data_IF_111814579600
#
_entry.id   IF_111814579600
#
_cell.length_a   1.000
_cell.length_b   1.000
_cell.length_c   1.000
_cell.angle_alpha   90.00
_cell.angle_beta   90.00
_cell.angle_gamma   90.00
#
_symmetry.space_group_name_H-M   'P 1'
#
loop_
_entity.id
_entity.type
_entity.pdbx_description
1 polymer ?
#
# COMPACT_ATOMS: atom_id res chain seq x y z
N UNK A 1 14.78 16.95 21.45
CA UNK A 1 13.90 15.99 20.19
C UNK A 1 13.39 15.29 20.35
N UNK A 2 13.00 15.16 20.57
CA UNK A 2 11.61 13.40 21.20
C UNK A 2 12.15 12.15 20.18
N UNK A 3 12.38 10.87 21.26
CA UNK A 3 13.27 9.62 20.17
C UNK A 3 12.11 9.53 18.80
N UNK A 4 10.79 9.77 19.33
CA UNK A 4 9.70 8.91 17.99
C UNK A 4 9.95 10.21 16.59
N UNK A 5 10.49 11.35 17.07
CA UNK A 5 10.79 12.15 15.97
C UNK A 5 12.11 12.22 15.43
N UNK A 6 12.83 12.09 16.22
CA UNK A 6 14.26 11.54 15.60
C UNK A 6 14.11 10.29 14.39
N UNK A 7 13.42 9.08 14.62
CA UNK A 7 13.25 8.04 14.31
C UNK A 7 12.34 8.36 12.45
N UNK A 8 11.49 8.91 13.12
CA UNK A 8 10.62 9.93 11.65
C UNK A 8 11.56 10.48 10.70
N UNK A 9 12.19 11.18 11.41
CA UNK A 9 13.64 11.72 10.64
C UNK A 9 14.09 11.23 9.83
N UNK A 10 15.15 9.95 10.75
CA UNK A 10 16.21 9.05 10.30
C UNK A 10 15.28 8.10 9.02
N UNK A 11 14.25 7.86 9.18
CA UNK A 11 13.25 6.86 7.97
C UNK A 11 13.41 8.13 6.93
N UNK A 12 12.66 9.43 6.81
CA UNK A 12 13.23 10.07 5.81
C UNK A 12 13.85 10.25 5.03
N UNK A 13 15.01 10.36 5.94
CA UNK A 13 16.69 10.74 5.22
C UNK A 13 17.03 9.62 4.40
N UNK A 14 16.84 8.57 5.23
CA UNK A 14 17.53 6.98 4.74
C UNK A 14 16.82 6.44 3.71
N UNK A 15 15.23 7.05 3.46
CA UNK A 15 14.58 6.73 2.20
C UNK A 15 15.17 7.54 1.18
N UNK A 16 15.64 9.34 1.26
CA UNK A 16 16.26 9.52 0.17
C UNK A 16 17.43 9.31 -0.25
N UNK A 17 17.93 9.45 0.78
CA UNK A 17 19.59 9.20 0.22
C UNK A 17 20.17 7.48 0.47
N UNK A 18 19.67 6.49 0.68
CA UNK A 18 19.50 5.41 0.73
C UNK A 18 20.40 4.89 2.10
N UNK A 19 21.41 5.23 2.36
CA UNK A 19 22.10 5.11 3.11
C UNK A 19 23.21 6.30 4.31
N UNK A 20 22.79 6.19 5.34
CA UNK A 20 23.13 7.48 6.53
C UNK A 20 24.34 7.01 7.30
N UNK A 21 24.99 7.86 7.74
CA UNK A 21 26.09 7.57 8.65
C UNK A 21 26.04 8.24 10.00
N UNK A 22 26.23 7.26 10.72
CA UNK A 22 26.11 7.66 12.41
C UNK A 22 26.07 9.60 12.71
N UNK A 23 27.31 9.73 12.16
CA UNK A 23 28.02 10.90 12.61
C UNK A 23 27.16 11.74 11.97
N UNK A 24 27.12 11.82 10.77
CA UNK A 24 25.96 12.51 10.14
C UNK A 24 24.81 13.10 10.70
N UNK A 25 23.79 11.63 10.97
CA UNK A 25 22.99 11.68 11.99
C UNK A 25 23.28 12.22 13.39
N UNK A 26 24.01 12.26 13.58
CA UNK A 26 24.68 12.54 14.95
C UNK A 26 25.43 14.63 14.99
N UNK A 27 25.33 14.83 14.04
CA UNK A 27 25.33 15.96 13.59
C UNK A 27 24.04 16.98 13.08
N UNK A 28 23.51 16.13 12.58
CA UNK A 28 22.28 17.23 12.20
C UNK A 28 21.38 17.42 13.36
N UNK A 29 21.10 16.04 13.96
CA UNK A 29 20.07 15.77 14.73
C UNK A 29 20.44 16.33 16.39
N UNK A 30 22.09 16.55 16.98
CA UNK A 30 22.46 17.99 17.68
C UNK A 30 22.36 16.27 18.93
N UNK A 31 22.35 15.11 18.50
CA UNK A 31 22.69 13.87 19.34
C UNK A 31 24.03 13.39 19.64
N UNK A 32 23.90 13.07 20.66
CA UNK A 32 25.51 12.14 20.65
C UNK A 32 25.41 10.67 19.59
N UNK A 33 26.40 10.24 18.90
CA UNK A 33 26.53 8.61 18.21
C UNK A 33 26.10 7.89 18.71
N UNK A 34 26.38 7.47 19.87
CA UNK A 34 25.79 6.13 21.26
C UNK A 34 24.29 6.95 20.84
N UNK A 35 23.60 7.56 20.86
CA UNK A 35 21.73 8.48 21.06
C UNK A 35 21.96 7.04 19.57
N UNK A 36 21.93 7.93 18.74
CA UNK A 36 21.51 7.32 16.87
C UNK A 36 22.58 6.19 16.94
N UNK A 37 23.10 5.32 17.81
CA UNK A 37 23.47 3.97 17.32
C UNK A 37 22.19 3.24 18.30
N UNK A 38 21.90 3.82 18.89
CA UNK A 38 20.91 2.78 19.80
C UNK A 38 19.01 3.33 19.10
N UNK A 39 18.81 4.48 18.56
CA UNK A 39 17.93 4.86 18.02
C UNK A 39 17.95 3.84 16.49
N UNK A 40 19.12 3.95 15.39
CA UNK A 40 19.39 2.93 14.52
C UNK A 40 19.03 1.09 15.40
N UNK A 41 19.52 0.70 16.07
CA UNK A 41 19.06 -0.76 16.95
C UNK A 41 18.08 -0.77 17.06
N UNK A 42 17.11 0.12 17.64
CA UNK A 42 15.89 -0.55 17.82
C UNK A 42 14.91 -0.71 16.27
N UNK A 43 15.54 0.26 15.19
CA UNK A 43 14.87 0.61 13.77
C UNK A 43 15.49 -0.92 13.43
N UNK A 44 16.36 -1.02 13.48
CA UNK A 44 16.99 -2.59 13.16
C UNK A 44 16.29 -3.74 13.58
N UNK A 45 15.87 -3.85 14.70
CA UNK A 45 15.01 -4.85 15.49
C UNK A 45 13.50 -4.83 14.93
N UNK A 46 13.48 -3.96 14.38
CA UNK A 46 11.49 -3.33 13.83
C UNK A 46 11.89 -3.91 12.78
N UNK A 47 12.97 -3.87 11.66
CA UNK A 47 13.05 -4.67 10.57
C UNK A 47 12.84 -3.67 9.23
N UNK A 48 13.62 -1.72 10.14
CA UNK A 48 13.26 -0.57 9.57
C UNK A 48 14.43 -0.44 8.33
N UNK A 49 15.66 -0.87 8.66
CA UNK A 49 17.01 -0.67 8.21
C UNK A 49 17.49 -1.71 8.61
N UNK A 50 19.09 -1.95 7.94
CA UNK A 50 20.05 -2.55 8.73
C UNK A 50 21.14 -1.58 8.72
N UNK A 51 21.83 -1.89 9.58
CA UNK A 51 23.24 -1.27 10.51
C UNK A 51 24.07 -2.04 9.95
N UNK A 52 25.28 -1.33 9.41
CA UNK A 52 26.25 -1.33 9.06
C UNK A 52 27.46 -0.68 10.11
N UNK A 53 28.81 -1.08 9.65
CA UNK A 53 29.44 -0.44 10.62
C UNK A 53 29.62 1.09 10.26
N UNK A 54 29.89 2.06 10.89
CA UNK A 54 29.40 3.66 10.92
C UNK A 54 27.97 4.57 10.28
N UNK A 55 27.05 2.96 10.39
CA UNK A 55 25.63 3.93 9.94
C UNK A 55 24.59 2.90 9.84
N UNK A 56 23.70 2.99 8.75
CA UNK A 56 22.74 2.47 8.51
C UNK A 56 22.21 2.46 6.78
N UNK A 57 21.94 1.57 6.48
CA UNK A 57 21.26 1.61 4.87
C UNK A 57 20.17 0.63 4.62
N UNK A 58 18.90 1.22 4.01
CA UNK A 58 17.76 0.87 3.67
C UNK A 58 17.79 -0.73 3.00
N UNK A 59 17.42 -1.51 3.72
CA UNK A 59 17.91 -2.91 2.95
C UNK A 59 16.87 -3.12 1.87
N UNK A 60 17.49 -2.73 0.52
CA UNK A 60 15.96 -3.01 -0.49
C UNK A 60 15.49 -4.37 -0.89
N UNK A 61 16.47 -5.70 -0.51
CA UNK A 61 16.50 -7.02 0.05
C UNK A 61 14.93 -6.97 0.82
N UNK A 62 15.03 -6.35 2.55
CA UNK A 62 13.78 -6.00 2.92
C UNK A 62 12.76 -5.40 2.79
N UNK A 63 13.38 -3.69 1.94
CA UNK A 63 12.56 -2.83 1.28
C UNK A 63 11.32 -3.33 0.05
N UNK A 64 11.74 -4.75 -0.07
CA UNK A 64 11.06 -5.83 -0.72
C UNK A 64 9.37 -6.18 -0.07
N UNK A 65 9.89 -6.10 1.49
CA UNK A 65 8.92 -7.23 2.23
C UNK A 65 9.07 -6.24 3.77
N UNK A 66 9.03 -4.83 3.63
CA UNK A 66 8.31 -3.95 4.88
C UNK A 66 6.85 -4.86 5.00
N UNK A 67 7.02 -5.22 6.47
CA UNK A 67 5.77 -6.40 7.35
C UNK A 67 4.68 -4.75 6.70
N UNK A 68 3.26 -5.22 7.13
CA UNK A 68 2.42 -4.59 7.00
C UNK A 68 2.47 -3.03 7.79
N UNK A 69 2.71 -3.16 9.43
CA UNK A 69 2.90 -2.34 9.78
C UNK A 69 4.06 -1.44 10.31
N UNK A 70 5.20 -1.42 9.00
CA UNK A 70 5.99 -0.18 8.38
C UNK A 70 5.44 0.27 7.40
N UNK A 71 4.80 -0.15 6.47
CA UNK A 71 3.79 0.32 5.33
C UNK A 71 2.94 0.97 6.21
N UNK A 72 2.38 0.73 7.25
CA UNK A 72 0.84 1.65 7.46
C UNK A 72 1.29 2.99 7.96
N UNK A 73 2.62 3.15 8.64
CA UNK A 73 3.27 4.73 8.50
C UNK A 73 3.95 5.44 7.82
N UNK A 74 3.95 4.59 6.52
CA UNK A 74 4.37 5.20 5.36
C UNK A 74 3.52 5.91 4.18
N UNK A 75 3.68 7.35 4.27
CA UNK A 75 2.69 7.99 3.02
C UNK A 75 1.46 8.16 3.83
N UNK A 76 1.16 8.27 4.92
CA UNK A 76 -0.18 8.04 5.47
C UNK A 76 -0.88 9.45 4.79
N UNK A 77 -0.72 10.48 5.11
CA UNK A 77 -1.39 11.85 4.47
C UNK A 77 -1.90 11.24 2.78
N UNK A 78 -0.97 11.06 1.75
CA UNK A 78 -0.86 10.42 0.53
C UNK A 78 -1.86 9.02 0.74
N UNK A 79 -1.65 8.34 1.33
CA UNK A 79 -2.85 7.23 1.51
C UNK A 79 -4.36 7.72 1.92
N UNK A 80 -4.51 8.77 2.38
CA UNK A 80 -5.63 9.69 2.98
C UNK A 80 -6.20 10.14 1.67
N UNK A 81 -5.71 10.78 1.06
CA UNK A 81 -6.40 11.47 -0.54
C UNK A 81 -6.54 10.80 -1.68
N UNK A 82 -5.85 9.21 -1.68
CA UNK A 82 -6.15 7.86 -2.24
C UNK A 82 -7.38 7.51 -2.33
N UNK A 83 -7.30 7.62 -0.60
CA UNK A 83 -8.77 6.46 0.10
C UNK A 83 -9.91 7.54 -0.86
N UNK A 84 -10.06 8.97 -0.45
CA UNK A 84 -11.27 10.12 -0.58
C UNK A 84 -11.58 9.70 -1.61
N UNK A 85 -10.35 9.98 -3.25
CA UNK A 85 -10.18 9.48 -4.74
C UNK A 85 -11.41 8.00 -5.06
N UNK A 86 -10.99 7.20 -4.00
CA UNK A 86 -11.64 6.35 -4.59
C UNK A 86 -13.14 6.06 -3.70
N UNK A 87 -13.45 6.98 -2.93
CA UNK A 87 -14.73 6.82 -2.81
C UNK A 87 -15.81 7.80 -3.61
N UNK A 88 -15.43 8.82 -4.45
CA UNK A 88 -15.84 9.02 -5.66
C UNK A 88 -16.53 8.22 -6.63
N UNK A 89 -15.87 6.72 -6.94
CA UNK A 89 -16.07 5.95 -7.50
C UNK A 89 -17.05 4.41 -7.04
N UNK A 90 -17.56 5.13 -6.09
CA UNK A 90 -18.84 3.94 -5.15
C UNK A 90 -19.78 4.25 -5.06
N UNK A 91 -20.86 3.65 -5.34
CA UNK A 91 -22.09 3.66 -4.56
C UNK A 91 -22.52 2.78 -4.35
N UNK A 92 -23.90 2.96 -3.39
CA UNK A 92 -24.55 2.24 -2.65
C UNK A 92 -25.07 0.91 -2.48
N UNK A 93 -24.75 -0.31 -2.07
CA UNK A 93 -25.25 -1.23 -2.30
C UNK A 93 -24.32 -1.93 -3.66
N UNK A 94 -23.40 -1.57 -3.91
CA UNK A 94 -22.35 -2.27 -4.80
C UNK A 94 -21.53 -3.21 -3.60
N UNK A 95 -21.19 -4.08 -4.77
CA UNK A 95 -20.02 -5.61 -4.26
C UNK A 95 -18.24 -4.52 -4.38
N UNK A 96 -17.64 -4.36 -3.32
CA UNK A 96 -16.29 -3.95 -3.62
C UNK A 96 -15.22 -4.83 -3.20
N UNK A 97 -14.28 -5.11 -4.06
CA UNK A 97 -12.84 -5.87 -3.74
C UNK A 97 -11.99 -5.18 -2.90
N UNK A 98 -11.58 -5.56 -1.82
CA UNK A 98 -9.97 -4.73 -1.28
C UNK A 98 -9.08 -6.19 -1.14
N UNK A 99 -8.05 -5.66 -1.78
CA UNK A 99 -6.97 -6.19 -1.42
C UNK A 99 -5.89 -6.33 -0.08
N UNK A 100 -5.35 -7.27 0.20
CA UNK A 100 -4.40 -6.44 1.23
C UNK A 100 -3.46 -5.65 1.18
N UNK A 101 -3.64 -4.10 1.96
CA UNK A 101 -2.50 -2.97 1.40
C UNK A 101 -3.08 -2.27 2.19
N UNK A 102 -2.17 -1.28 2.99
CA UNK A 102 -2.09 0.05 3.88
C UNK A 102 -2.93 0.69 3.17
N UNK A 103 -2.94 1.02 2.43
CA UNK A 103 -3.74 2.10 1.32
C UNK A 103 -5.09 1.02 0.91
N UNK A 104 -5.36 0.02 0.87
CA UNK A 104 -6.80 -0.30 0.73
C UNK A 104 -7.38 -0.09 2.29
N UNK A 105 -6.35 -0.15 3.46
CA UNK A 105 -7.32 -0.33 4.74
C UNK A 105 -8.20 1.21 4.76
N UNK A 106 -6.92 2.40 4.47
CA UNK A 106 -7.45 3.60 4.34
C UNK A 106 -8.57 3.73 3.47
N UNK A 107 -8.83 3.21 2.48
CA UNK A 107 -9.99 2.90 1.39
C UNK A 107 -10.96 2.60 1.94
N UNK A 108 -10.96 1.64 3.07
CA UNK A 108 -12.13 0.83 3.45
C UNK A 108 -12.36 1.39 4.89
N UNK A 109 -11.05 2.65 5.46
CA UNK A 109 -11.74 3.52 6.62
C UNK A 109 -13.02 5.09 5.66
N UNK A 110 -12.27 5.00 4.59
CA UNK A 110 -13.03 5.91 3.87
C UNK A 110 -14.35 5.25 3.14
N UNK A 111 -14.36 4.69 2.91
CA UNK A 111 -15.85 3.69 2.42
C UNK A 111 -17.12 3.11 3.25
N UNK A 112 -16.06 3.02 4.92
CA UNK A 112 -16.68 3.27 6.18
C UNK A 112 -17.82 4.70 6.56
N UNK A 113 -17.04 5.55 6.51
CA UNK A 113 -17.28 6.94 6.51
C UNK A 113 -18.25 7.67 6.02
N UNK A 114 -18.36 7.57 4.51
CA UNK A 114 -19.30 8.19 3.13
C UNK A 114 -20.90 6.98 2.67
N UNK A 115 -20.39 5.47 3.15
CA UNK A 115 -21.50 4.57 2.91
C UNK A 115 -22.17 3.99 3.62
N UNK A 116 -23.24 3.37 3.58
CA UNK A 116 -24.21 3.14 4.77
C UNK A 116 -24.62 1.48 4.27
N UNK A 117 -24.40 0.99 3.32
CA UNK A 117 -24.70 -0.59 2.60
C UNK A 117 -23.48 -0.59 1.62
N UNK A 118 -22.84 -1.31 1.84
CA UNK A 118 -22.24 -1.99 0.52
C UNK A 118 -21.70 -3.42 1.31
N UNK A 119 -21.21 -4.31 -0.13
CA UNK A 119 -20.83 -5.73 -0.04
C UNK A 119 -19.48 -5.54 -0.33
N UNK A 120 -18.05 -5.73 0.69
CA UNK A 120 -16.96 -6.03 0.61
C UNK A 120 -16.54 -7.29 0.37
N UNK A 121 -15.63 -7.79 -0.84
CA UNK A 121 -14.67 -9.03 -0.63
C UNK A 121 -13.21 -8.53 -0.11
N UNK A 122 -12.58 -9.23 0.54
CA UNK A 122 -11.46 -9.05 1.46
C UNK A 122 -10.63 -9.90 1.70
N UNK A 123 -9.28 -10.16 1.59
CA UNK A 123 -8.45 -11.04 2.18
C UNK A 123 -7.76 -10.53 3.64
N UNK A 124 -7.70 -9.28 3.95
CA UNK A 124 -6.92 -8.54 4.52
C UNK A 124 -8.20 -8.21 6.39
N UNK A 125 -7.46 -9.25 7.18
CA UNK A 125 -7.83 -8.64 8.71
C UNK A 125 -8.15 -7.67 8.78
N UNK A 126 -7.32 -6.65 8.83
CA UNK A 126 -7.17 -5.47 9.20
C UNK A 126 -8.16 -4.70 8.46
N UNK A 127 -8.63 -4.55 7.42
CA UNK A 127 -9.89 -4.45 6.57
C UNK A 127 -11.50 -4.82 7.01
N UNK A 128 -10.93 -6.26 7.20
CA UNK A 128 -12.58 -6.95 7.78
C UNK A 128 -13.15 -5.90 9.44
N UNK A 129 -12.02 -6.06 9.80
CA UNK A 129 -11.96 -5.71 11.34
C UNK A 129 -12.63 -4.50 11.15
N UNK A 130 -12.06 -3.18 10.42
CA UNK A 130 -12.48 -1.66 10.13
C UNK A 130 -13.83 -1.71 9.60
N UNK A 131 -14.41 -2.51 8.64
CA UNK A 131 -15.64 -2.42 8.25
C UNK A 131 -16.87 -3.21 9.05
N UNK A 132 -16.60 -4.32 10.15
CA UNK A 132 -17.02 -4.87 11.07
C UNK A 132 -17.78 -3.68 11.78
N UNK A 133 -17.04 -2.81 11.94
CA UNK A 133 -18.14 -1.77 13.37
C UNK A 133 -19.22 -0.98 12.16
N UNK A 134 -19.57 -1.18 11.23
CA UNK A 134 -20.80 -0.61 10.43
C UNK A 134 -21.57 -1.95 9.97
N UNK A 135 -22.93 -2.24 10.41
CA UNK A 135 -23.89 -3.21 10.41
C UNK A 135 -24.51 -3.63 9.71
N UNK A 136 -24.75 -2.37 8.71
CA UNK A 136 -25.18 -2.92 7.29
C UNK A 136 -24.08 -3.53 6.14
N UNK A 137 -22.73 -3.41 6.64
CA UNK A 137 -21.87 -3.98 5.50
C UNK A 137 -21.79 -5.31 5.57
N UNK A 138 -21.82 -6.30 4.36
CA UNK A 138 -21.41 -7.60 3.81
C UNK A 138 -20.01 -7.89 4.19
N UNK A 139 -19.25 -8.44 4.83
CA UNK A 139 -18.07 -8.34 4.85
C UNK A 139 -17.64 -10.26 4.27
N UNK A 140 -17.38 -9.96 3.41
CA UNK A 140 -16.92 -11.51 2.24
C UNK A 140 -15.41 -12.10 2.35
N UNK A 141 -14.64 -12.66 2.94
CA UNK A 141 -13.56 -12.99 2.93
C UNK A 141 -13.11 -15.06 3.12
N UNK A 142 -12.23 -15.00 2.88
CA UNK A 142 -11.81 -16.36 3.05
C UNK A 142 -11.43 -17.08 3.83
N UNK A 143 -11.48 -18.43 4.21
CA UNK A 143 -10.29 -19.34 5.38
C UNK A 143 -9.24 -19.28 4.42
N UNK A 144 -8.69 -19.73 5.19
CA UNK A 144 -7.75 -20.66 5.24
C UNK A 144 -6.23 -20.39 5.97
N UNK A 145 -5.24 -20.25 5.22
CA UNK A 145 -3.27 -19.90 6.32
C UNK A 145 -3.37 -18.51 6.42
N UNK A 146 -3.67 -18.09 7.73
CA UNK A 146 -3.07 -16.94 8.11
C UNK A 146 -1.52 -16.68 7.77
N UNK A 147 -1.36 -15.32 6.73
CA UNK A 147 0.08 -14.83 7.01
C UNK A 147 0.43 -13.82 8.50
N UNK A 148 0.54 -13.77 9.46
CA UNK A 148 0.79 -12.82 10.25
C UNK A 148 1.25 -11.84 9.93
N UNK A 149 2.42 -11.74 9.00
CA UNK A 149 3.17 -10.25 8.63
C UNK A 149 3.06 -9.93 8.35
N UNK A 150 1.83 -10.13 6.96
CA UNK A 150 0.99 -9.10 6.20
C UNK A 150 -0.79 -8.98 6.93
N UNK A 151 -1.13 -9.85 7.36
CA UNK A 151 -2.28 -10.19 8.47
C UNK A 151 -3.33 -10.45 7.74
N UNK A 152 -3.51 -11.10 6.72
CA UNK A 152 -3.86 -11.76 5.43
C UNK A 152 -4.31 -13.32 5.26
N UNK A 153 -5.45 -13.89 4.90
CA UNK A 153 -5.83 -14.97 4.10
C UNK A 153 -4.77 -15.23 2.96
N UNK A 154 -4.03 -16.45 2.91
CA UNK A 154 -3.61 -16.98 1.43
C UNK A 154 -3.36 -18.48 1.33
N UNK A 155 -3.02 -18.78 0.12
CA UNK A 155 -3.15 -20.36 -0.12
C UNK A 155 -4.40 -20.72 -1.42
N UNK A 156 -4.12 -21.10 -2.10
CA UNK A 156 -4.89 -21.52 -3.10
C UNK A 156 -6.45 -22.06 -2.54
N UNK A 157 -6.68 -22.76 -1.67
CA UNK A 157 -7.94 -22.68 -0.91
C UNK A 157 -8.66 -21.34 -0.59
N UNK A 158 -8.15 -20.28 -0.42
CA UNK A 158 -8.50 -18.86 -0.12
C UNK A 158 -8.94 -18.40 -1.44
N UNK A 159 -8.06 -19.07 -2.76
CA UNK A 159 -7.95 -17.88 -4.08
C UNK A 159 -9.64 -19.09 -4.42
N UNK A 160 -9.23 -19.55 -4.44
CA UNK A 160 -10.60 -20.51 -4.82
C UNK A 160 -12.08 -20.00 -4.11
N UNK A 161 -11.99 -19.95 -3.14
CA UNK A 161 -13.32 -19.09 -2.33
C UNK A 161 -13.63 -17.54 -2.96
N UNK A 162 -12.43 -17.14 -2.86
CA UNK A 162 -12.51 -15.55 -3.76
C UNK A 162 -13.04 -15.49 -5.19
N UNK A 163 -12.80 -16.65 -6.13
CA UNK A 163 -12.86 -16.96 -7.23
C UNK A 163 -14.90 -16.87 -7.71
N UNK A 164 -15.38 -17.37 -6.81
CA UNK A 164 -16.75 -17.72 -6.53
C UNK A 164 -17.47 -16.56 -6.97
N UNK A 165 -16.88 -15.22 -6.50
CA UNK A 165 -17.65 -14.10 -5.99
C UNK A 165 -17.34 -13.22 -7.55
N UNK A 166 -18.37 -12.56 -7.73
CA UNK A 166 -18.09 -11.33 -8.78
C UNK A 166 -18.21 -10.22 -7.93
N UNK A 167 -17.69 -8.97 -8.75
CA UNK A 167 -17.51 -8.16 -7.72
C UNK A 167 -17.78 -6.59 -8.88
N UNK A 168 -18.51 -5.74 -8.75
CA UNK A 168 -18.54 -4.39 -8.87
C UNK A 168 -17.08 -3.43 -9.78
N UNK A 169 -16.60 -3.62 -8.49
CA UNK A 169 -15.23 -2.83 -8.19
C UNK A 169 -13.97 -3.69 -7.81
N UNK A 170 -12.81 -3.51 -8.15
CA UNK A 170 -11.81 -3.60 -7.33
C UNK A 170 -10.76 -2.40 -7.72
N UNK A 171 -10.27 -2.17 -6.11
CA UNK A 171 -9.71 -1.57 -5.76
C UNK A 171 -7.90 -2.36 -5.61
N UNK A 172 -7.45 -2.16 -6.61
CA UNK A 172 -6.25 -3.28 -6.57
C UNK A 172 -5.27 -2.32 -6.26
N UNK A 173 -4.27 -2.70 -5.14
CA UNK A 173 -3.27 -2.09 -4.76
C UNK A 173 -2.01 -2.71 -5.10
N UNK A 174 -0.90 -1.78 -5.45
CA UNK A 174 0.25 -2.21 -6.30
C UNK A 174 1.58 -1.96 -5.80
N UNK A 175 2.81 -2.88 -5.71
CA UNK A 175 4.13 -2.50 -5.09
C UNK A 175 4.62 -1.55 -5.72
N UNK A 176 4.55 -2.00 -7.09
CA UNK A 176 5.27 -1.05 -8.68
C UNK A 176 4.36 -1.20 -9.81
N UNK A 177 5.30 -0.17 -10.17
CA UNK A 177 4.08 0.13 -12.20
C UNK A 177 5.51 1.05 -12.52
N UNK A 178 4.90 -0.05 -14.03
CA UNK A 178 5.78 0.75 -15.06
C UNK A 178 4.94 0.78 -16.31
N UNK A 179 5.49 1.32 -17.44
CA UNK A 179 4.79 1.36 -18.53
C UNK A 179 5.23 -0.55 -19.30
N UNK A 180 6.39 -0.55 -18.94
CA UNK A 180 6.66 -1.94 -19.37
C UNK A 180 7.00 -3.02 -19.05
N UNK A 181 6.47 -3.38 -17.59
CA UNK A 181 6.14 -4.77 -17.01
C UNK A 181 5.08 -4.47 -16.47
N UNK A 182 4.28 -3.27 -16.14
CA UNK A 182 2.87 -3.44 -15.95
C UNK A 182 2.83 -3.28 -14.50
N UNK A 183 1.93 -3.19 -14.18
CA UNK A 183 1.50 -3.33 -12.23
C UNK A 183 2.23 -4.42 -11.84
N UNK A 184 2.98 -4.54 -10.84
CA UNK A 184 3.83 -5.87 -9.98
C UNK A 184 3.58 -5.45 -9.09
N UNK A 185 3.94 -6.88 -8.24
CA UNK A 185 3.92 -7.09 -6.56
C UNK A 185 4.79 -8.13 -5.99
N UNK A 186 5.22 -7.89 -4.75
CA UNK A 186 5.81 -8.95 -3.82
C UNK A 186 5.65 -10.16 -3.60
N UNK A 187 4.19 -9.69 -2.70
CA UNK A 187 3.49 -10.99 -2.10
C UNK A 187 3.62 -12.41 -2.80
N UNK A 188 4.10 -13.44 -2.95
CA UNK A 188 3.52 -14.46 -3.73
C UNK A 188 2.38 -15.27 -3.09
N UNK A 189 1.80 -15.30 -1.67
CA UNK A 189 0.69 -16.01 -1.14
C UNK A 189 -0.62 -14.70 -1.50
N UNK A 190 -0.62 -13.35 -1.59
CA UNK A 190 -1.42 -12.98 -2.42
C UNK A 190 -2.06 -12.26 -3.85
N UNK A 191 -0.52 -13.01 -4.37
CA UNK A 191 -1.00 -12.65 -5.32
C UNK A 191 -2.28 -13.49 -6.04
N UNK A 192 -1.75 -14.93 -5.51
CA UNK A 192 -2.82 -15.76 -6.31
C UNK A 192 -4.39 -15.31 -5.76
N UNK A 193 -4.58 -14.71 -4.69
CA UNK A 193 -5.84 -14.35 -4.31
C UNK A 193 -6.23 -12.62 -5.22
N UNK A 194 -5.39 -11.82 -5.32
CA UNK A 194 -5.27 -10.65 -5.95
C UNK A 194 -5.73 -10.97 -7.43
N UNK A 195 -5.11 -12.11 -8.32
CA UNK A 195 -5.51 -12.62 -9.67
C UNK A 195 -6.98 -13.08 -9.35
N UNK A 196 -7.44 -13.62 -8.59
CA UNK A 196 -8.92 -13.98 -8.26
C UNK A 196 -9.76 -13.19 -8.20
N UNK A 197 -9.65 -12.32 -7.55
CA UNK A 197 -10.48 -11.01 -7.53
C UNK A 197 -10.27 -10.57 -9.17
N UNK A 198 -9.18 -10.36 -9.70
CA UNK A 198 -9.06 -9.27 -10.82
C UNK A 198 -9.55 -10.09 -12.07
N UNK A 199 -9.67 -11.26 -12.11
CA UNK A 199 -10.59 -11.97 -13.03
C UNK A 199 -11.96 -11.98 -12.69
N UNK A 200 -12.56 -11.72 -12.06
CA UNK A 200 -14.16 -12.11 -11.55
C UNK A 200 -14.60 -9.86 -11.20
N UNK A 201 -14.14 -9.19 -11.67
CA UNK A 201 -14.37 -7.94 -11.37
C UNK A 201 -15.11 -7.23 -12.53
N UNK A 202 -15.79 -6.52 -12.73
CA UNK A 202 -16.26 -5.55 -13.77
C UNK A 202 -15.29 -4.26 -14.23
N UNK A 203 -14.86 -3.55 -13.05
CA UNK A 203 -13.93 -2.44 -13.50
C UNK A 203 -13.05 -2.59 -12.41
N UNK A 204 -11.80 -2.65 -12.59
CA UNK A 204 -10.45 -1.99 -11.78
C UNK A 204 -9.65 -0.89 -11.53
N UNK A 205 -9.64 -0.42 -10.77
CA UNK A 205 -8.68 0.75 -9.98
C UNK A 205 -7.28 0.55 -9.71
N UNK A 206 -6.43 0.50 -10.50
CA UNK A 206 -4.93 0.23 -9.48
C UNK A 206 -4.91 1.57 -8.11
N UNK A 207 -4.44 1.13 -6.88
CA UNK A 207 -4.55 2.32 -6.15
C UNK A 207 -2.82 1.95 -5.37
N UNK A 208 -2.36 3.37 -5.85
CA UNK A 208 -0.90 3.08 -4.40
C UNK A 208 -0.52 4.84 -4.79
N UNK A 209 0.45 5.15 -3.68
CA UNK A 209 1.22 6.52 -3.64
C UNK A 209 1.64 6.76 -4.72
N UNK A 210 3.05 7.46 -4.96
CA UNK A 210 3.31 8.09 -6.20
C UNK A 210 4.72 7.17 -5.86
N UNK A 211 5.14 7.14 -4.89
CA UNK A 211 6.22 6.66 -4.68
C UNK A 211 6.51 4.90 -5.27
N UNK A 212 5.67 4.47 -6.06
CA UNK A 212 5.31 3.05 -6.38
C UNK A 212 5.57 3.29 -8.16
N UNK A 213 5.56 4.71 -8.95
CA UNK A 213 5.50 4.58 -10.50
C UNK A 213 7.08 4.79 -10.93
N UNK A 214 7.41 4.06 -11.31
CA UNK A 214 8.23 3.97 -12.00
C UNK A 214 9.66 2.59 -11.14
N UNK A 215 8.65 1.53 -11.06
CA UNK A 215 9.31 0.95 -10.16
C UNK A 215 9.06 -0.63 -10.41
N UNK A 216 9.42 -1.70 -10.78
CA UNK A 216 9.22 -3.06 -10.69
C UNK A 216 9.07 -3.60 -9.62
N UNK A 217 8.33 -4.64 -9.25
CA UNK A 217 8.09 -5.72 -8.17
C UNK A 217 8.87 -7.21 -8.87
N UNK A 218 8.58 -8.08 -7.91
CA UNK A 218 9.10 -9.63 -8.59
C UNK A 218 7.72 -9.78 -9.23
N UNK A 219 6.45 -9.84 -9.18
CA UNK A 219 5.62 -10.87 -9.88
C UNK A 219 4.85 -9.74 -10.46
N UNK A 220 4.77 -9.73 -11.51
CA UNK A 220 4.34 -9.16 -12.57
C UNK A 220 2.64 -9.59 -12.37
N UNK A 221 1.86 -8.83 -12.64
CA UNK A 221 0.40 -9.19 -12.24
C UNK A 221 -0.30 -8.85 -13.27
N UNK A 222 -0.45 -7.51 -13.83
CA UNK A 222 -1.27 -7.46 -15.06
C UNK A 222 -0.76 -6.10 -16.43
N UNK A 223 -1.15 -6.15 -17.19
CA UNK A 223 -0.40 -4.94 -18.00
C UNK A 223 -0.96 -3.41 -17.85
N UNK A 224 -0.56 -2.86 -18.17
CA UNK A 224 -0.85 -1.72 -17.30
C UNK A 224 -2.67 -1.23 -17.68
N UNK A 225 -2.77 -1.76 -18.58
CA UNK A 225 -4.02 -1.45 -19.83
C UNK A 225 -4.98 -2.58 -19.13
N UNK A 226 -4.79 -3.68 -18.41
CA UNK A 226 -6.15 -4.14 -17.79
C UNK A 226 -6.64 -3.15 -16.94
N UNK A 227 -6.14 -2.31 -16.37
CA UNK A 227 -6.86 -1.63 -15.22
C UNK A 227 -7.90 -0.23 -16.10
N UNK A 228 -8.80 -0.11 -15.47
CA UNK A 228 -9.67 0.81 -15.89
C UNK A 228 -9.36 2.43 -15.59
N UNK A 229 -8.27 2.48 -14.91
CA UNK A 229 -7.71 3.80 -14.21
C UNK A 229 -6.75 3.62 -13.14
N UNK A 230 -5.78 4.47 -12.69
CA UNK A 230 -5.13 4.52 -11.72
C UNK A 230 -5.34 5.58 -10.89
N UNK A 231 -5.36 5.49 -9.28
CA UNK A 231 -5.80 6.42 -8.98
C UNK A 231 -4.55 6.59 -7.50
N UNK A 232 -4.01 7.87 -7.68
CA UNK A 232 -2.87 7.94 -6.62
C UNK A 232 -2.78 9.34 -5.98
N UNK A 233 -1.81 9.78 -5.34
CA UNK A 233 -1.82 10.98 -4.28
C UNK A 233 -0.91 11.83 -5.56
N UNK A 234 -1.43 13.55 -5.40
CA UNK A 234 -1.02 15.12 -5.75
C UNK A 234 1.02 14.75 -5.92
N UNK A 235 1.66 13.59 -4.84
CA UNK A 235 2.94 13.64 -5.34
C UNK A 235 3.94 13.33 -6.83
N UNK A 236 2.73 12.50 -7.27
CA UNK A 236 3.22 12.39 -8.44
C UNK A 236 3.49 13.19 -9.99
N UNK A 237 4.99 13.43 -9.90
CA UNK A 237 5.09 14.31 -10.95
C UNK A 237 4.57 14.53 -11.92
N UNK A 238 4.35 15.77 -12.50
CA UNK A 238 3.26 15.97 -13.97
C UNK A 238 3.94 15.09 -15.04
N UNK A 239 5.30 15.06 -15.56
CA UNK A 239 5.63 14.44 -16.21
C UNK A 239 5.60 13.10 -16.55
N UNK A 240 5.29 12.48 -15.04
CA UNK A 240 5.28 10.89 -14.76
C UNK A 240 3.32 10.71 -15.56
N UNK A 241 2.82 11.96 -14.98
CA UNK A 241 1.23 11.69 -15.51
C UNK A 241 1.06 11.45 -17.13
N UNK A 242 1.79 12.58 -17.46
CA UNK A 242 1.99 12.79 -18.92
C UNK A 242 2.50 11.61 -19.94
N UNK A 243 2.95 10.97 -19.36
CA UNK A 243 3.80 9.73 -19.86
C UNK A 243 3.12 8.73 -19.60
N UNK A 244 2.00 8.25 -18.91
CA UNK A 244 1.48 7.41 -18.28
C UNK A 244 -0.62 7.73 -19.30
N UNK A 245 -0.66 9.69 -19.46
CA UNK A 245 -1.45 9.50 -20.22
C UNK A 245 -1.36 9.31 -21.85
N UNK A 246 -0.34 9.70 -22.64
CA UNK A 246 -0.07 9.58 -23.88
C UNK A 246 0.13 8.06 -24.14
N UNK A 247 0.14 7.04 -23.35
CA UNK A 247 -0.19 6.06 -23.36
C UNK A 247 -1.80 5.35 -23.14
N UNK A 248 -2.44 5.98 -23.24
CA UNK A 248 -3.75 6.16 -23.03
C UNK A 248 -4.43 5.41 -21.50
N UNK A 249 -3.62 5.70 -20.69
CA UNK A 249 -3.74 5.67 -19.08
C UNK A 249 -4.99 6.45 -18.68
N UNK A 250 -6.16 6.04 -17.50
CA UNK A 250 -6.73 8.12 -16.77
C UNK A 250 -5.88 7.74 -15.50
N UNK A 251 -5.62 8.80 -15.26
CA UNK A 251 -5.06 8.67 -13.73
C UNK A 251 -5.54 10.06 -13.12
N UNK A 252 -6.24 9.67 -11.76
CA UNK A 252 -7.08 10.00 -11.01
C UNK A 252 -6.14 10.58 -9.99
N UNK A 253 -6.06 11.66 -9.44
CA UNK A 253 -4.89 12.59 -8.62
C UNK A 253 -5.81 12.99 -7.29
N UNK A 254 -5.45 12.29 -6.27
CA UNK A 254 -6.61 12.82 -4.67
C UNK A 254 -5.59 13.38 -4.17
N UNK A 255 -6.19 14.73 -4.20
CA UNK A 255 -6.08 15.96 -3.38
C UNK A 255 -6.81 15.91 -2.32
N UNK A 256 -6.14 17.22 -1.23
CA UNK A 256 -6.93 17.39 0.29
C UNK A 256 -8.23 18.60 -0.61
N UNK A 257 -9.13 18.06 -0.66
CA UNK A 257 -10.38 19.22 -0.98
C UNK A 257 -9.95 20.50 -0.01
N UNK A 258 -9.84 21.87 -0.59
CA UNK A 258 -9.69 23.13 -0.63
C UNK A 258 -10.64 22.95 0.79
N UNK A 259 -10.08 23.77 2.42
CA UNK A 259 -11.16 23.73 3.36
C UNK A 259 -11.79 24.62 3.12
#
# INVERSE_FOLDING_TARGET
>A
MLRSERQKFIMSEITRYNTLTNRWLADELGVSSETIRRDLEEMETRGLLVRVHGGAYLNYENVRETNFVSREHSHPEDKLKIAEKCCEFVHEEQTVALDVSTTNTEVARGLASHFSKLTVLTNSLVIAEELSKKPDFTIIMPGGLLRNTELCFVGESSADYMRRFHTDLFFMSFSGITLKDGITDYGFGEYQLKMAMLANTSVVYAVGDHSKFELASLLKVCPVRRVSAIITDDGLPRKIIDKYESEGLNIFIGDKEPE
#
